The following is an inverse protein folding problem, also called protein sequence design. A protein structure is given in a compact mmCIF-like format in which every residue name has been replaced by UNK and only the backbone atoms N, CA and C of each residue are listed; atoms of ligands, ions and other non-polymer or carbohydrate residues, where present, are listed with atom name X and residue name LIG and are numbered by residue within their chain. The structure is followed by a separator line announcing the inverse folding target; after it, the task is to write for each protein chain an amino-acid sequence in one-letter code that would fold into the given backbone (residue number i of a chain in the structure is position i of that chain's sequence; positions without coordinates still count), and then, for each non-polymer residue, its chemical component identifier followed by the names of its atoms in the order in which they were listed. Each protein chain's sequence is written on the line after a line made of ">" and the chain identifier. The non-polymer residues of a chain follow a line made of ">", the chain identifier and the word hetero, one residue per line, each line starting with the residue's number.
data_IF_926465927282
#
_entry.id   IF_926465927282
#
_cell.length_a   1.000
_cell.length_b   1.000
_cell.length_c   1.000
_cell.angle_alpha   90.00
_cell.angle_beta   90.00
_cell.angle_gamma   90.00
#
_symmetry.space_group_name_H-M   'P 1'
#
loop_
_entity.id
_entity.type
_entity.pdbx_description
1 polymer ?
#
# COMPACT_ATOMS: atom_id res chain seq x y z
N UNK A 1 -21.83 45.77 -28.36
CA UNK A 1 -20.55 46.49 -29.12
C UNK A 1 -19.42 45.93 -28.92
N UNK A 2 -19.24 44.49 -29.15
CA UNK A 2 -17.54 44.24 -28.70
C UNK A 2 -16.84 43.64 -30.11
N UNK A 3 -15.82 43.56 -30.41
CA UNK A 3 -15.29 43.36 -31.99
C UNK A 3 -14.67 41.71 -31.81
N UNK A 4 -15.20 40.86 -32.25
CA UNK A 4 -15.18 39.62 -32.68
C UNK A 4 -13.90 39.49 -33.80
N UNK A 5 -12.61 38.65 -32.84
CA UNK A 5 -11.28 38.20 -33.79
C UNK A 5 -11.64 36.82 -34.22
N UNK A 6 -11.75 36.99 -35.37
CA UNK A 6 -11.97 35.48 -36.00
C UNK A 6 -10.53 35.52 -36.45
N UNK A 7 -10.12 33.84 -35.98
CA UNK A 7 -8.59 33.44 -35.88
C UNK A 7 -8.67 32.37 -37.21
N UNK A 8 -8.46 32.77 -38.35
CA UNK A 8 -7.93 31.59 -39.60
C UNK A 8 -7.09 30.94 -39.31
N UNK A 9 -7.17 29.55 -39.17
CA UNK A 9 -6.09 28.95 -39.37
C UNK A 9 -6.13 28.45 -40.78
N UNK A 10 -4.90 28.52 -41.43
CA UNK A 10 -4.40 27.82 -42.67
C UNK A 10 -3.79 26.76 -42.06
N UNK A 11 -4.53 25.72 -42.55
CA UNK A 11 -3.48 24.31 -42.75
C UNK A 11 -3.32 23.82 -44.26
N UNK A 12 -2.12 24.07 -44.28
CA UNK A 12 -0.98 23.84 -45.57
C UNK A 12 -1.22 21.92 -45.82
N UNK A 13 -2.06 21.79 -46.88
CA UNK A 13 -2.07 19.93 -47.32
C UNK A 13 -0.13 20.47 -48.33
N UNK A 14 0.58 19.19 -48.16
CA UNK A 14 1.58 18.64 -47.77
C UNK A 14 1.52 17.35 -49.05
N UNK A 15 0.93 17.12 -49.94
CA UNK A 15 0.76 16.33 -50.69
C UNK A 15 1.99 15.52 -50.95
N UNK A 16 2.86 14.25 -51.20
CA UNK A 16 4.11 13.07 -51.28
C UNK A 16 3.71 12.17 -52.46
N UNK A 17 4.40 12.23 -53.09
CA UNK A 17 4.26 11.00 -54.60
C UNK A 17 3.79 9.64 -54.15
N UNK A 18 2.96 9.17 -55.00
CA UNK A 18 2.84 7.78 -55.41
C UNK A 18 3.71 7.22 -56.15
N UNK A 19 4.52 6.45 -55.65
CA UNK A 19 5.53 5.53 -56.94
C UNK A 19 5.26 4.16 -56.89
N UNK A 20 5.59 3.94 -57.77
CA UNK A 20 5.48 2.19 -58.30
C UNK A 20 6.32 0.96 -58.19
N UNK A 21 5.83 -0.01 -58.11
CA UNK A 21 6.10 -1.56 -58.42
C UNK A 21 7.55 -1.94 -58.99
N UNK A 22 7.82 -3.31 -58.30
CA UNK A 22 9.01 -4.51 -59.08
C UNK A 22 10.16 -4.42 -58.51
N UNK A 23 10.59 -5.38 -58.14
CA UNK A 23 10.42 -6.88 -58.02
C UNK A 23 11.21 -7.38 -57.01
N UNK A 24 10.81 -8.55 -56.19
CA UNK A 24 12.12 -9.57 -55.74
C UNK A 24 13.13 -9.95 -56.18
N UNK A 25 14.00 -10.47 -55.47
CA UNK A 25 15.27 -11.44 -55.29
C UNK A 25 14.72 -12.57 -54.15
N UNK A 26 14.45 -13.41 -54.94
CA UNK A 26 14.90 -14.76 -53.94
C UNK A 26 16.41 -15.20 -54.06
N UNK A 27 16.87 -15.29 -53.03
CA UNK A 27 18.12 -16.67 -53.10
C UNK A 27 18.15 -16.92 -51.18
N UNK A 28 18.21 -17.31 -50.29
CA UNK A 28 18.90 -18.89 -49.60
C UNK A 28 20.40 -18.54 -49.44
N UNK A 29 19.71 -18.37 -48.30
CA UNK A 29 21.39 -18.27 -47.49
C UNK A 29 21.41 -18.29 -45.61
N UNK A 30 21.10 -19.75 -45.66
CA UNK A 30 21.55 -19.91 -44.34
C UNK A 30 23.11 -19.90 -43.81
N UNK A 31 23.04 -18.81 -43.03
CA UNK A 31 24.18 -18.60 -42.02
C UNK A 31 23.99 -18.57 -40.58
N UNK A 32 23.86 -19.72 -39.99
CA UNK A 32 23.53 -19.89 -38.49
C UNK A 32 24.86 -18.97 -37.66
N UNK A 33 24.60 -18.09 -36.65
CA UNK A 33 24.84 -17.37 -35.55
C UNK A 33 24.71 -16.26 -35.00
N UNK A 34 23.81 -15.96 -34.40
CA UNK A 34 23.40 -15.42 -33.55
C UNK A 34 23.35 -15.61 -31.94
N UNK A 35 23.76 -16.60 -31.55
CA UNK A 35 23.85 -17.08 -29.95
C UNK A 35 24.67 -16.22 -29.11
N UNK A 36 26.09 -15.95 -29.65
CA UNK A 36 27.15 -15.47 -29.16
C UNK A 36 27.17 -13.98 -28.55
N UNK A 37 27.05 -13.12 -29.87
CA UNK A 37 26.71 -11.63 -29.64
C UNK A 37 25.71 -11.28 -28.75
N UNK A 38 24.29 -11.90 -28.74
CA UNK A 38 23.33 -11.65 -27.66
C UNK A 38 23.91 -12.10 -26.43
N UNK A 39 24.52 -13.19 -25.78
CA UNK A 39 24.75 -13.56 -24.57
C UNK A 39 25.74 -12.59 -24.68
N UNK A 40 26.79 -12.01 -25.07
CA UNK A 40 27.77 -11.19 -24.45
C UNK A 40 27.10 -9.65 -24.25
N UNK A 41 26.33 -9.27 -24.78
CA UNK A 41 25.76 -8.00 -24.66
C UNK A 41 24.74 -8.27 -23.11
N UNK A 42 23.87 -9.20 -23.15
CA UNK A 42 23.57 -9.99 -22.05
C UNK A 42 24.30 -9.55 -20.15
N UNK A 43 25.57 -10.16 -21.12
CA UNK A 43 26.39 -10.20 -19.81
C UNK A 43 27.03 -8.69 -19.79
N UNK A 44 27.26 -7.80 -20.52
CA UNK A 44 27.77 -6.57 -20.48
C UNK A 44 26.59 -5.52 -19.50
N UNK A 45 25.75 -5.75 -19.83
CA UNK A 45 23.97 -5.07 -18.94
C UNK A 45 24.44 -5.85 -18.06
N UNK A 46 24.61 -6.84 -17.69
CA UNK A 46 24.57 -7.25 -15.78
C UNK A 46 25.57 -6.95 -15.28
N UNK A 47 26.84 -7.07 -16.00
CA UNK A 47 28.05 -6.43 -15.11
C UNK A 47 28.11 -4.76 -15.05
N UNK A 48 27.73 -3.71 -15.81
CA UNK A 48 27.62 -2.88 -15.81
C UNK A 48 26.12 -2.75 -14.53
N UNK A 49 25.07 -3.24 -14.57
CA UNK A 49 24.45 -3.02 -13.24
C UNK A 49 24.46 -3.49 -12.12
N UNK A 50 25.46 -4.56 -12.10
CA UNK A 50 25.67 -4.94 -10.81
C UNK A 50 26.76 -4.36 -10.00
N UNK A 51 28.14 -3.53 -11.03
CA UNK A 51 28.75 -2.41 -10.73
C UNK A 51 28.12 -1.01 -10.52
N UNK A 52 26.84 -0.87 -10.66
CA UNK A 52 26.18 0.32 -10.39
C UNK A 52 25.77 0.26 -9.01
N UNK A 53 24.91 -0.93 -8.74
CA UNK A 53 24.28 -1.20 -7.54
C UNK A 53 25.11 -1.40 -6.68
N UNK A 54 26.47 -2.03 -6.31
CA UNK A 54 27.55 -2.17 -6.13
C UNK A 54 28.09 -0.60 -5.45
N UNK A 55 28.58 -0.05 -5.75
CA UNK A 55 29.06 1.47 -6.16
C UNK A 55 27.69 2.29 -5.14
N UNK A 56 26.60 2.16 -5.51
CA UNK A 56 25.17 2.88 -4.64
C UNK A 56 25.49 1.95 -3.40
N UNK A 57 25.43 1.13 -2.90
CA UNK A 57 25.33 0.21 -1.87
C UNK A 57 26.98 0.67 -0.80
N UNK A 58 27.63 1.18 -1.56
CA UNK A 58 28.97 1.54 -0.63
C UNK A 58 28.96 3.02 -0.68
N UNK A 59 28.13 4.16 -1.09
CA UNK A 59 28.16 5.14 -0.39
C UNK A 59 27.20 5.22 0.61
N UNK A 60 27.53 5.28 1.76
CA UNK A 60 26.97 5.81 2.98
C UNK A 60 27.37 7.22 3.34
N UNK A 61 26.47 7.71 3.18
CA UNK A 61 27.04 9.17 3.04
C UNK A 61 27.20 10.44 4.58
N UNK A 62 26.90 9.59 5.64
CA UNK A 62 27.55 9.88 7.00
C UNK A 62 28.60 9.37 7.71
N UNK A 63 30.00 8.89 6.70
CA UNK A 63 31.23 8.86 7.39
C UNK A 63 32.19 10.16 7.09
N UNK A 64 32.12 10.89 7.90
CA UNK A 64 33.17 11.78 8.20
C UNK A 64 34.09 11.31 8.78
N UNK A 65 35.39 10.95 8.06
CA UNK A 65 36.80 10.84 8.20
C UNK A 65 37.42 11.93 9.50
N UNK A 66 37.77 11.38 9.88
CA UNK A 66 39.02 11.70 11.02
C UNK A 66 39.85 10.54 12.02
N UNK A 67 41.20 10.64 11.92
CA UNK A 67 42.25 9.18 11.57
C UNK A 67 42.47 9.58 13.55
N UNK A 68 42.62 8.96 14.44
CA UNK A 68 43.90 8.69 15.14
C UNK A 68 44.07 6.86 15.13
N UNK A 69 44.99 6.08 15.06
CA UNK A 69 45.74 5.20 15.92
C UNK A 69 45.51 4.08 17.28
N UNK A 70 45.66 3.39 16.93
CA UNK A 70 45.55 2.09 18.53
C UNK A 70 45.43 0.62 17.90
N UNK A 71 46.65 -0.30 17.47
CA UNK A 71 46.46 -1.41 17.27
C UNK A 71 47.00 -1.71 18.98
N UNK A 72 46.66 -2.77 19.39
CA UNK A 72 47.55 -4.55 19.70
C UNK A 72 46.15 -5.42 20.30
N UNK A 73 45.72 -5.93 20.08
CA UNK A 73 46.13 -7.92 20.14
C UNK A 73 46.09 -8.65 20.98
N UNK A 74 45.27 -9.46 20.99
CA UNK A 74 45.82 -10.73 21.69
C UNK A 74 45.47 -11.72 22.62
N UNK A 75 44.05 -12.63 23.03
CA UNK A 75 44.68 -13.71 23.55
C UNK A 75 45.69 -14.13 25.02
N UNK A 76 44.64 -14.74 25.46
CA UNK A 76 45.03 -15.92 26.16
C UNK A 76 44.91 -16.14 27.50
N UNK A 77 44.31 -17.05 28.22
CA UNK A 77 44.28 -17.30 29.52
C UNK A 77 43.74 -17.41 30.52
N UNK A 78 42.39 -18.98 30.58
CA UNK A 78 42.20 -19.36 32.17
C UNK A 78 43.25 -20.23 32.53
N UNK A 79 43.04 -20.08 33.84
CA UNK A 79 42.54 -20.83 35.30
C UNK A 79 42.84 -20.47 36.64
N UNK A 80 41.23 -20.82 37.10
CA UNK A 80 41.28 -21.50 38.62
C UNK A 80 41.30 -21.08 40.14
N UNK A 81 40.76 -20.73 40.82
CA UNK A 81 40.57 -21.45 42.34
C UNK A 81 40.14 -20.66 42.82
N UNK A 82 39.04 -20.86 44.13
CA UNK A 82 38.55 -22.11 44.40
C UNK A 82 37.67 -21.35 45.83
N UNK A 83 36.34 -21.94 46.47
CA UNK A 83 35.55 -22.11 47.63
C UNK A 83 35.56 -21.14 47.84
N UNK A 84 33.99 -20.23 48.64
CA UNK A 84 33.59 -21.72 49.82
C UNK A 84 31.72 -21.71 49.57
N UNK A 85 31.37 -22.92 49.74
CA UNK A 85 29.57 -22.83 50.16
C UNK A 85 28.84 -23.06 51.68
N UNK A 86 27.74 -22.68 51.89
CA UNK A 86 27.76 -23.57 52.68
C UNK A 86 25.75 -23.97 52.75
N UNK A 87 25.57 -25.16 52.05
CA UNK A 87 24.70 -25.78 52.30
C UNK A 87 22.81 -25.42 52.84
N UNK A 88 22.44 -26.39 51.81
CA UNK A 88 20.89 -26.68 52.10
C UNK A 88 19.54 -26.14 51.85
N UNK A 89 18.56 -27.05 51.54
CA UNK A 89 18.10 -28.39 50.99
C UNK A 89 17.30 -28.62 49.87
N UNK A 90 17.86 -29.61 49.18
CA UNK A 90 17.04 -30.96 48.51
C UNK A 90 16.30 -30.86 47.40
N UNK A 91 16.14 -31.10 46.21
CA UNK A 91 14.94 -31.09 45.65
C UNK A 91 14.45 -33.01 45.38
N UNK A 92 12.97 -32.84 45.20
CA UNK A 92 12.02 -33.89 44.72
C UNK A 92 12.51 -34.41 43.53
N UNK A 93 12.22 -36.29 43.64
CA UNK A 93 12.58 -37.28 43.07
C UNK A 93 12.00 -36.92 41.57
N UNK A 94 12.35 -37.04 40.30
CA UNK A 94 12.19 -37.32 39.01
C UNK A 94 12.12 -38.64 38.92
N UNK A 95 10.72 -39.20 38.11
CA UNK A 95 10.50 -40.26 37.69
C UNK A 95 11.28 -41.07 36.48
N UNK A 96 11.33 -41.68 36.01
CA UNK A 96 12.29 -42.59 34.95
C UNK A 96 11.02 -43.15 34.25
N UNK A 97 11.10 -43.97 33.04
CA UNK A 97 9.56 -43.79 31.98
C UNK A 97 9.43 -45.35 31.80
N UNK A 98 8.11 -45.70 31.97
CA UNK A 98 7.52 -46.74 31.83
C UNK A 98 6.91 -47.17 30.13
N UNK A 99 7.25 -48.84 29.92
CA UNK A 99 7.13 -48.89 28.70
C UNK A 99 5.83 -49.65 28.63
N UNK A 100 4.57 -49.14 27.89
CA UNK A 100 3.51 -50.60 27.29
C UNK A 100 2.09 -49.50 26.98
N UNK A 101 1.49 -49.42 25.96
CA UNK A 101 1.21 -50.34 24.61
C UNK A 101 0.78 -49.54 23.88
N UNK A 102 0.89 -50.18 22.15
CA UNK A 102 0.14 -49.88 21.12
C UNK A 102 -0.98 -49.53 21.59
N UNK A 103 -2.19 -48.50 21.11
CA UNK A 103 -3.06 -48.04 20.90
C UNK A 103 -3.49 -46.90 19.54
N UNK A 104 -4.31 -47.67 18.64
CA UNK A 104 -4.50 -47.49 17.26
C UNK A 104 -5.42 -46.16 17.12
N UNK A 105 -4.92 -45.09 17.81
CA UNK A 105 -5.46 -43.96 17.13
C UNK A 105 -5.69 -42.88 16.33
N UNK A 106 -6.54 -42.99 15.50
CA UNK A 106 -6.97 -43.09 14.10
C UNK A 106 -7.38 -42.03 13.97
N UNK A 107 -6.12 -40.39 14.34
CA UNK A 107 -6.31 -39.46 14.14
C UNK A 107 -6.90 -38.50 12.53
N UNK A 108 -8.02 -38.11 13.01
CA UNK A 108 -8.51 -37.13 11.97
C UNK A 108 -7.52 -36.64 10.89
N UNK A 109 -7.30 -36.39 9.73
CA UNK A 109 -6.67 -34.99 8.64
C UNK A 109 -6.72 -33.80 9.75
N UNK A 110 -5.26 -33.23 9.74
CA UNK A 110 -5.49 -32.39 10.18
C UNK A 110 -5.12 -31.13 8.98
N UNK A 111 -6.74 -30.56 8.91
CA UNK A 111 -6.69 -29.54 7.64
C UNK A 111 -5.63 -28.43 8.11
N UNK A 112 -4.64 -28.00 7.06
CA UNK A 112 -4.15 -26.68 7.26
C UNK A 112 -4.76 -25.64 7.66
N UNK A 113 -4.86 -25.13 8.57
CA UNK A 113 -6.53 -23.76 8.84
C UNK A 113 -5.46 -23.15 9.67
N UNK A 114 -4.69 -21.93 9.49
CA UNK A 114 -4.59 -21.26 10.33
C UNK A 114 -5.10 -19.47 10.18
N UNK A 115 -6.58 -19.84 9.41
CA UNK A 115 -7.02 -18.48 9.56
C UNK A 115 -8.09 -18.16 10.31
N UNK A 116 -7.88 -17.06 10.88
CA UNK A 116 -8.93 -17.16 11.80
C UNK A 116 -10.05 -16.84 11.62
N UNK A 117 -11.50 -17.12 12.10
CA UNK A 117 -12.80 -17.47 11.46
C UNK A 117 -12.91 -15.81 11.06
N UNK A 118 -13.46 -15.93 10.21
CA UNK A 118 -14.01 -14.91 9.27
C UNK A 118 -15.59 -14.47 10.38
N UNK A 119 -15.10 -13.01 10.83
CA UNK A 119 -16.27 -12.58 11.61
C UNK A 119 -17.55 -12.73 10.95
N UNK A 120 -18.55 -13.54 11.56
CA UNK A 120 -19.90 -13.63 10.68
C UNK A 120 -20.46 -12.24 11.40
N UNK A 121 -21.49 -11.50 10.85
CA UNK A 121 -22.14 -10.08 11.18
C UNK A 121 -22.38 -9.35 10.17
N UNK A 122 -22.77 -8.32 10.31
CA UNK A 122 -22.74 -7.04 9.37
C UNK A 122 -21.31 -6.62 9.02
N UNK A 123 -21.23 -5.79 8.20
CA UNK A 123 -19.92 -4.87 8.04
C UNK A 123 -19.81 -4.07 8.81
N UNK A 124 -18.52 -3.80 9.77
CA UNK A 124 -18.31 -3.07 10.85
C UNK A 124 -17.84 -1.74 10.47
N UNK A 125 -18.16 -0.56 10.69
CA UNK A 125 -17.57 0.74 10.11
C UNK A 125 -16.55 1.32 11.13
N UNK A 126 -15.32 2.04 10.84
CA UNK A 126 -15.10 2.28 12.10
C UNK A 126 -13.35 3.37 11.68
N UNK A 127 -13.57 4.27 12.02
CA UNK A 127 -13.08 5.60 12.30
C UNK A 127 -11.73 5.78 12.75
N UNK A 128 -10.86 6.39 11.80
CA UNK A 128 -9.40 6.67 12.08
C UNK A 128 -9.05 8.09 12.20
N UNK A 129 -8.58 8.12 13.19
CA UNK A 129 -7.75 9.73 13.88
C UNK A 129 -6.93 9.66 14.56
N UNK A 130 -5.27 10.36 14.11
CA UNK A 130 -4.37 10.29 14.88
C UNK A 130 -4.76 11.71 15.84
N UNK A 131 -5.51 11.88 15.85
CA UNK A 131 -6.24 13.09 17.15
C UNK A 131 -7.62 13.44 17.51
N UNK A 132 -8.07 13.94 18.61
CA UNK A 132 -8.64 14.20 19.14
C UNK A 132 -9.45 16.14 18.27
N UNK A 133 -11.05 16.55 18.37
CA UNK A 133 -10.98 17.56 18.15
C UNK A 133 -10.06 18.85 19.00
N UNK A 134 -9.61 18.40 20.29
CA UNK A 134 -8.95 19.24 21.13
C UNK A 134 -7.30 19.26 20.59
N UNK A 135 -7.01 18.33 19.57
CA UNK A 135 -5.68 18.31 18.83
C UNK A 135 -4.34 17.51 19.89
N UNK A 136 -5.42 16.49 20.72
CA UNK A 136 -4.86 15.84 21.88
C UNK A 136 -4.08 14.43 20.72
N UNK A 137 -3.02 13.62 20.94
CA UNK A 137 -2.89 12.72 20.20
C UNK A 137 -3.60 11.50 20.47
N UNK A 138 -4.13 10.55 20.22
CA UNK A 138 -4.72 9.61 20.53
C UNK A 138 -3.77 8.24 21.21
N UNK A 139 -4.14 7.82 21.88
CA UNK A 139 -3.67 6.29 22.60
C UNK A 139 -3.23 5.48 21.72
N UNK A 140 -2.05 4.89 21.65
CA UNK A 140 -1.77 4.09 20.95
C UNK A 140 -1.10 4.51 19.51
N UNK A 141 -1.15 5.82 18.89
CA UNK A 141 -0.79 6.13 18.08
C UNK A 141 0.89 6.93 18.44
N UNK A 142 1.59 6.60 17.04
CA UNK A 142 2.76 7.20 17.16
C UNK A 142 3.38 7.81 15.89
N UNK A 143 3.95 8.99 16.52
CA UNK A 143 4.44 9.88 15.30
C UNK A 143 5.80 9.26 14.82
N UNK A 144 6.07 8.76 13.83
CA UNK A 144 7.18 8.07 12.90
C UNK A 144 8.24 9.18 12.17
N UNK A 145 7.76 10.43 11.63
CA UNK A 145 8.36 11.17 11.10
C UNK A 145 8.17 12.68 11.64
N UNK A 146 8.71 13.81 11.04
CA UNK A 146 7.81 15.10 10.69
C UNK A 146 8.58 15.71 9.88
N UNK A 147 7.85 16.19 8.60
CA UNK A 147 7.98 16.53 7.27
C UNK A 147 8.34 17.84 7.17
N UNK A 148 8.66 18.61 8.63
CA UNK A 148 8.74 19.80 8.78
C UNK A 148 7.47 20.64 7.75
N UNK A 149 8.16 21.74 7.04
CA UNK A 149 7.37 22.83 6.07
C UNK A 149 6.97 22.45 4.60
N UNK A 150 5.72 22.33 4.52
CA UNK A 150 5.53 21.86 3.06
C UNK A 150 4.69 22.78 2.05
N UNK A 151 5.10 22.95 1.44
CA UNK A 151 4.49 24.28 0.06
C UNK A 151 4.13 23.55 -1.16
N UNK A 152 2.89 22.25 -0.28
CA UNK A 152 1.71 21.78 -1.04
C UNK A 152 0.29 22.13 -0.73
N UNK A 153 -0.61 22.07 -2.26
CA UNK A 153 -1.47 22.36 -1.70
C UNK A 153 -2.80 21.38 -1.17
N UNK A 154 -3.39 21.59 -0.63
CA UNK A 154 -4.27 20.20 0.31
C UNK A 154 -5.83 20.34 -0.55
N UNK A 155 -6.33 20.00 -0.36
CA UNK A 155 -7.87 19.60 -1.00
C UNK A 155 -8.82 18.51 0.23
N UNK A 156 -10.36 18.95 0.41
CA UNK A 156 -10.79 17.97 1.96
C UNK A 156 -10.71 16.66 0.98
N UNK A 157 -10.50 15.92 2.10
CA UNK A 157 -10.63 13.82 1.94
C UNK A 157 -11.72 13.48 1.54
N UNK A 158 -11.67 13.61 0.38
CA UNK A 158 -13.11 12.20 0.32
C UNK A 158 -13.54 11.01 0.55
N UNK A 159 -12.11 10.64 1.54
CA UNK A 159 -12.23 9.56 2.27
C UNK A 159 -12.97 9.54 3.95
N UNK A 160 -13.03 11.54 3.99
CA UNK A 160 -13.37 11.65 5.41
C UNK A 160 -15.03 11.79 5.60
N UNK A 161 -15.48 12.05 6.70
CA UNK A 161 -16.63 12.13 6.75
C UNK A 161 -16.53 13.40 7.08
N UNK A 162 -15.76 14.04 7.67
CA UNK A 162 -15.88 15.80 8.06
C UNK A 162 -14.44 16.71 6.99
N UNK A 163 -15.28 18.25 6.69
CA UNK A 163 -15.18 18.38 5.55
C UNK A 163 -13.08 19.25 6.23
N UNK A 164 -13.31 18.90 7.07
CA UNK A 164 -11.86 19.40 8.03
C UNK A 164 -11.02 18.49 7.92
N UNK A 165 -10.99 17.66 7.49
CA UNK A 165 -9.59 16.49 6.99
C UNK A 165 -9.42 16.74 5.89
N UNK A 166 -7.67 16.88 5.61
CA UNK A 166 -7.38 17.24 4.21
C UNK A 166 -6.64 15.61 3.79
N UNK A 167 -6.45 16.14 2.24
CA UNK A 167 -5.32 15.33 1.38
C UNK A 167 -4.53 15.99 0.83
N UNK A 168 -3.14 16.17 1.34
CA UNK A 168 -2.42 17.30 0.43
C UNK A 168 -0.99 16.59 0.05
N UNK A 169 -0.76 17.46 -0.94
CA UNK A 169 0.31 16.81 -2.19
C UNK A 169 -0.66 16.13 -3.51
N UNK A 170 0.46 15.34 -4.14
CA UNK A 170 -0.34 15.21 -5.32
C UNK A 170 -0.64 13.67 -4.92
N UNK A 171 -1.92 13.01 -5.61
CA UNK A 171 -2.28 11.56 -5.48
C UNK A 171 -1.31 10.86 -5.11
N UNK A 172 -1.61 9.75 -4.46
CA UNK A 172 -0.86 8.56 -5.13
C UNK A 172 -1.23 7.71 -3.62
N UNK A 173 -1.13 6.00 -4.37
CA UNK A 173 -1.42 5.38 -3.61
C UNK A 173 -1.36 5.23 -1.56
N UNK A 174 -0.74 6.00 -1.54
CA UNK A 174 -0.64 6.10 -0.17
C UNK A 174 -0.92 7.54 0.35
N UNK A 175 -2.00 8.60 0.13
CA UNK A 175 -1.76 9.31 0.09
C UNK A 175 -2.10 10.03 1.91
N UNK A 176 -1.87 10.27 2.39
CA UNK A 176 -1.96 10.50 3.94
C UNK A 176 -3.08 11.30 4.17
N UNK A 177 -3.91 10.97 5.45
CA UNK A 177 -5.11 11.59 5.76
C UNK A 177 -4.79 12.65 7.03
N UNK A 178 -5.03 14.11 6.40
CA UNK A 178 -3.99 15.23 7.45
C UNK A 178 -5.39 15.60 8.12
N UNK A 179 -4.81 15.53 9.60
CA UNK A 179 -5.70 16.26 10.92
C UNK A 179 -4.94 17.74 11.17
N UNK A 180 -5.73 18.42 11.07
CA UNK A 180 -5.35 20.08 11.44
C UNK A 180 -5.19 19.86 12.63
N UNK A 181 -3.93 20.36 13.30
CA UNK A 181 -4.22 21.11 14.46
C UNK A 181 -3.50 22.35 15.24
N UNK A 182 -4.88 23.63 15.02
CA UNK A 182 -4.91 24.52 15.10
C UNK A 182 -4.10 25.59 16.29
N UNK A 183 -3.92 24.59 17.29
CA UNK A 183 -2.83 25.17 19.04
C UNK A 183 -1.79 24.63 18.38
N UNK A 184 -1.46 23.96 17.51
CA UNK A 184 -0.01 23.42 17.62
C UNK A 184 0.65 24.00 16.17
N UNK A 185 -0.02 24.92 15.29
CA UNK A 185 0.42 24.99 13.61
C UNK A 185 0.89 23.83 12.91
N UNK A 186 0.31 22.73 13.13
CA UNK A 186 1.03 22.07 12.46
C UNK A 186 -0.47 20.43 12.07
N UNK A 187 -0.17 19.71 11.02
CA UNK A 187 -1.04 19.15 10.68
C UNK A 187 -0.46 17.57 11.16
N UNK A 188 -1.60 16.55 11.48
CA UNK A 188 -1.15 15.21 12.07
C UNK A 188 -1.60 14.21 10.72
N UNK A 189 -0.94 13.84 10.10
CA UNK A 189 -1.26 13.39 8.56
C UNK A 189 -0.97 11.33 9.01
N UNK A 190 -2.38 10.39 9.38
CA UNK A 190 -2.18 9.02 9.38
C UNK A 190 -1.70 8.78 7.95
N UNK A 191 -1.07 7.70 8.13
CA UNK A 191 -0.30 7.20 6.93
C UNK A 191 -1.25 5.82 6.23
N UNK A 192 -2.08 5.62 7.08
CA UNK A 192 -3.24 4.10 6.56
C UNK A 192 -4.14 4.06 7.15
N UNK A 193 -5.16 3.58 7.34
CA UNK A 193 -6.03 2.97 7.61
C UNK A 193 -5.99 2.19 8.35
N UNK A 194 -4.95 1.09 8.60
CA UNK A 194 -4.82 -0.21 9.04
C UNK A 194 -3.63 0.05 10.38
N UNK A 195 -2.95 1.29 10.51
CA UNK A 195 -1.47 1.69 11.13
C UNK A 195 -2.18 2.58 12.33
N UNK A 196 -1.46 2.82 13.53
CA UNK A 196 -1.64 3.03 14.43
C UNK A 196 -0.36 4.69 14.10
N UNK A 197 0.16 4.92 12.97
CA UNK A 197 1.54 5.81 12.92
C UNK A 197 1.06 7.13 12.13
N UNK A 198 1.47 8.08 12.39
CA UNK A 198 1.26 9.27 12.13
C UNK A 198 2.92 10.09 11.25
N UNK A 199 2.61 11.05 10.50
CA UNK A 199 3.18 12.17 10.42
C UNK A 199 3.29 13.30 10.58
N UNK A 200 3.73 14.51 10.79
CA UNK A 200 3.45 16.06 11.16
C UNK A 200 4.24 16.69 10.16
N UNK A 201 3.48 17.57 9.41
CA UNK A 201 4.01 18.72 8.67
C UNK A 201 2.70 19.94 8.97
N UNK A 202 3.66 20.97 8.40
CA UNK A 202 3.21 22.71 8.46
C UNK A 202 2.75 22.78 6.38
N UNK A 203 1.80 22.71 6.47
CA UNK A 203 1.29 23.08 4.89
C UNK A 203 0.85 24.49 4.68
N UNK A 204 2.01 25.03 4.38
CA UNK A 204 1.35 26.26 3.19
C UNK A 204 1.17 26.45 1.85
N UNK A 205 0.85 26.00 1.08
CA UNK A 205 -0.11 25.78 -0.01
C UNK A 205 -1.57 26.34 0.16
N UNK A 206 -2.15 26.45 -0.69
CA UNK A 206 -3.79 26.49 -0.55
C UNK A 206 -4.65 25.60 -0.95
N UNK A 207 -5.34 25.85 0.55
CA UNK A 207 -6.71 24.65 0.95
C UNK A 207 -7.50 24.75 -0.17
N UNK A 208 -8.47 23.81 -0.36
CA UNK A 208 -9.74 23.83 -1.53
C UNK A 208 -10.39 22.63 -0.59
N UNK A 209 -11.30 23.47 -0.60
CA UNK A 209 -13.02 22.49 0.07
C UNK A 209 -13.33 22.60 -0.75
N UNK A 210 -13.75 21.04 -1.02
CA UNK A 210 -14.63 20.21 -1.63
C UNK A 210 -15.68 19.24 -0.79
N UNK A 211 -17.20 19.73 -0.87
CA UNK A 211 -17.77 19.91 -0.09
C UNK A 211 -18.20 18.53 -0.55
N UNK A 212 -17.83 17.34 0.90
CA UNK A 212 -18.01 15.97 0.87
C UNK A 212 -19.54 15.66 0.79
N UNK A 213 -19.78 14.71 -0.67
CA UNK A 213 -21.33 14.85 -0.57
C UNK A 213 -21.54 13.26 -0.34
N UNK A 214 -20.57 13.01 -0.69
CA UNK A 214 -20.84 11.30 -0.15
C UNK A 214 -19.50 10.48 -0.21
N UNK A 215 -18.76 10.51 1.17
CA UNK A 215 -17.61 10.04 1.42
C UNK A 215 -17.94 8.30 1.50
N UNK A 216 -16.62 8.39 0.73
CA UNK A 216 -16.15 6.47 0.84
C UNK A 216 -14.94 6.32 1.62
N UNK A 217 -14.91 4.99 1.93
CA UNK A 217 -14.05 5.00 3.08
C UNK A 217 -12.74 4.50 2.36
N UNK A 218 -11.83 5.22 3.64
CA UNK A 218 -10.72 5.01 3.28
C UNK A 218 -9.71 3.59 2.89
N UNK A 219 -10.49 2.54 3.74
CA UNK A 219 -9.79 1.34 4.11
C UNK A 219 -11.41 0.04 4.01
N UNK A 220 -10.83 -1.26 2.87
CA UNK A 220 -11.99 -1.93 3.38
C UNK A 220 -10.86 -3.30 3.73
N UNK A 221 -11.83 -3.84 4.56
CA UNK A 221 -11.23 -5.51 5.49
C UNK A 221 -12.70 -6.31 4.13
N UNK A 222 -11.84 -7.18 3.85
CA UNK A 222 -12.66 -8.45 2.70
C UNK A 222 -12.85 -9.72 3.68
N UNK A 223 -13.64 -10.63 3.27
CA UNK A 223 -13.79 -11.76 4.19
C UNK A 223 -12.58 -12.68 3.97
N UNK A 224 -11.75 -12.67 3.22
CA UNK A 224 -10.64 -13.37 2.83
C UNK A 224 -9.26 -12.88 3.80
N UNK A 225 -9.81 -11.82 4.56
CA UNK A 225 -8.32 -11.16 5.43
C UNK A 225 -7.75 -9.92 4.49
N UNK A 226 -7.67 -9.89 3.28
CA UNK A 226 -6.88 -8.50 2.46
C UNK A 226 -7.74 -7.46 2.89
N UNK A 227 -6.81 -6.24 3.19
CA UNK A 227 -6.87 -5.43 3.52
C UNK A 227 -6.55 -4.17 2.41
N UNK A 228 -7.41 -3.96 2.06
CA UNK A 228 -7.58 -2.55 0.79
C UNK A 228 -7.67 -1.15 1.17
N UNK A 229 -6.82 -0.12 0.25
CA UNK A 229 -6.87 0.99 0.39
C UNK A 229 -7.10 1.43 -0.86
N UNK A 230 -8.08 2.87 -0.33
CA UNK A 230 -8.62 3.16 -1.84
C UNK A 230 -7.43 3.59 -2.50
N UNK A 231 -7.72 3.77 -3.98
CA UNK A 231 -6.76 4.42 -5.07
C UNK A 231 -6.72 5.79 -4.87
N UNK A 232 -6.15 6.72 -4.69
CA UNK A 232 -6.20 7.91 -4.52
C UNK A 232 -5.42 8.58 -6.26
N UNK A 233 -5.93 8.12 -6.85
CA UNK A 233 -5.44 9.09 -8.24
C UNK A 233 -4.65 8.12 -9.20
N UNK A 234 -4.43 9.01 -10.44
CA UNK A 234 -3.46 7.48 -11.19
C UNK A 234 -4.54 6.99 -12.33
N UNK A 235 -4.19 6.71 -13.21
CA UNK A 235 -4.81 5.76 -14.51
C UNK A 235 -4.69 4.34 -14.05
N UNK A 236 -5.39 4.08 -13.60
CA UNK A 236 -5.52 2.09 -13.37
C UNK A 236 -5.79 1.30 -14.00
N UNK A 237 -6.06 2.20 -15.41
CA UNK A 237 -6.50 1.55 -16.63
C UNK A 237 -8.15 0.98 -16.49
N UNK A 238 -8.86 0.62 -17.39
CA UNK A 238 -10.07 -0.01 -18.12
C UNK A 238 -10.10 -1.25 -18.42
N UNK A 239 -10.88 -2.15 -17.69
CA UNK A 239 -11.30 -3.35 -18.56
C UNK A 239 -12.16 -3.47 -19.39
N UNK A 240 -11.87 -4.14 -20.31
CA UNK A 240 -12.62 -4.13 -21.33
C UNK A 240 -14.42 -4.67 -21.03
N UNK A 241 -14.97 -4.79 -20.05
CA UNK A 241 -16.00 -5.15 -19.99
C UNK A 241 -16.64 -3.69 -18.41
N UNK A 242 -15.60 -2.63 -18.82
CA UNK A 242 -16.19 -1.47 -18.16
C UNK A 242 -15.38 -1.17 -16.89
N UNK A 243 -15.12 -1.94 -16.03
CA UNK A 243 -14.53 -2.00 -14.61
C UNK A 243 -13.71 -0.91 -14.42
N UNK A 244 -13.23 -0.38 -13.24
CA UNK A 244 -12.57 -0.07 -13.14
C UNK A 244 -11.14 -0.07 -11.67
N UNK A 245 -10.12 -0.17 -11.70
CA UNK A 245 -9.97 -0.19 -9.89
C UNK A 245 -10.36 1.00 -9.08
N UNK A 246 -10.41 0.58 -8.02
CA UNK A 246 -10.93 1.09 -6.76
C UNK A 246 -10.09 1.16 -5.47
N UNK A 247 -9.72 -0.01 -5.17
CA UNK A 247 -8.62 -0.23 -3.84
C UNK A 247 -7.76 -0.82 -4.24
N UNK A 248 -6.54 -0.65 -4.08
CA UNK A 248 -5.49 -1.78 -4.29
C UNK A 248 -6.05 -2.37 -2.79
N UNK A 249 -5.28 -3.94 -2.89
CA UNK A 249 -5.50 -4.36 -1.58
C UNK A 249 -3.98 -5.62 -1.49
N UNK A 250 -3.58 -5.53 0.18
CA UNK A 250 -2.42 -6.18 0.54
C UNK A 250 -2.24 -7.25 -0.23
N UNK A 251 -1.54 -8.01 -0.61
CA UNK A 251 -1.35 -9.71 -1.27
C UNK A 251 -0.73 -9.69 -2.30
N UNK A 252 0.09 -10.68 -2.39
CA UNK A 252 0.88 -11.02 -4.01
C UNK A 252 -0.11 -11.12 -5.05
N UNK A 253 -0.84 -10.45 -5.78
CA UNK A 253 -1.39 -10.65 -6.35
C UNK A 253 -1.74 -9.48 -7.27
N UNK A 254 -2.68 -9.43 -8.62
CA UNK A 254 -3.23 -8.49 -9.49
C UNK A 254 -4.21 -8.09 -9.00
N UNK A 255 -5.03 -8.74 -8.09
CA UNK A 255 -6.86 -8.27 -8.29
C UNK A 255 -6.68 -6.93 -6.82
N UNK A 256 -8.13 -6.43 -7.59
CA UNK A 256 -8.45 -5.15 -6.89
C UNK A 256 -9.96 -4.83 -6.85
N UNK A 257 -9.99 -4.23 -6.18
CA UNK A 257 -11.63 -4.20 -5.80
C UNK A 257 -11.93 -2.97 -7.05
N UNK A 258 -12.76 -3.48 -7.36
CA UNK A 258 -13.58 -2.73 -8.54
C UNK A 258 -14.79 -1.77 -8.46
N UNK A 259 -14.41 -0.65 -9.73
CA UNK A 259 -15.94 0.29 -9.38
C UNK A 259 -16.46 0.24 -10.70
N UNK A 260 -17.40 -0.20 -11.31
CA UNK A 260 -18.41 0.09 -12.44
C UNK A 260 -19.04 1.12 -13.17
N UNK A 261 -18.78 1.48 -14.10
CA UNK A 261 -19.35 3.12 -14.95
C UNK A 261 -18.81 4.05 -14.28
N UNK A 262 -18.73 5.38 -14.86
CA UNK A 262 -18.70 6.67 -14.32
C UNK A 262 -19.17 6.96 -13.25
N UNK A 263 -20.20 6.55 -12.55
CA UNK A 263 -20.58 6.18 -11.09
C UNK A 263 -19.98 5.82 -10.42
N UNK A 264 -19.54 5.94 -9.14
CA UNK A 264 -18.36 5.26 -8.11
C UNK A 264 -19.42 4.05 -7.42
N UNK A 265 -20.69 3.40 -7.75
CA UNK A 265 -21.19 2.18 -7.29
C UNK A 265 -20.14 1.15 -6.81
N UNK A 266 -19.36 1.30 -6.12
CA UNK A 266 -17.85 0.67 -5.14
C UNK A 266 -18.80 -0.78 -4.67
N UNK A 267 -19.43 -0.47 -3.22
CA UNK A 267 -20.21 -1.22 -2.75
C UNK A 267 -21.62 -1.59 -2.85
N UNK A 268 -22.14 -2.85 -2.77
CA UNK A 268 -23.41 -3.28 -2.85
C UNK A 268 -24.07 -3.03 -1.12
N UNK A 269 -24.54 -2.19 -0.98
CA UNK A 269 -25.11 -1.88 0.87
C UNK A 269 -26.51 -1.98 0.71
N UNK A 270 -26.91 -3.04 -0.34
CA UNK A 270 -28.41 -3.07 -0.15
C UNK A 270 -28.78 -4.22 1.12
N UNK A 271 -27.85 -4.69 1.99
CA UNK A 271 -27.48 -5.94 3.54
C UNK A 271 -26.60 -5.21 4.31
N UNK A 272 -27.59 -5.61 5.22
CA UNK A 272 -26.11 -5.32 5.95
C UNK A 272 -24.49 -5.48 6.41
N UNK A 273 -24.67 -6.83 5.44
CA UNK A 273 -23.18 -7.15 5.22
C UNK A 273 -23.01 -6.69 3.52
N UNK A 274 -21.94 -5.76 3.37
CA UNK A 274 -21.99 -5.29 2.60
C UNK A 274 -20.73 -5.82 1.62
N UNK A 275 -21.17 -6.07 0.04
CA UNK A 275 -20.21 -6.83 -0.81
C UNK A 275 -19.62 -5.85 -1.87
N UNK A 276 -18.61 -6.38 -2.26
CA UNK A 276 -17.78 -5.50 -3.55
C UNK A 276 -17.25 -6.75 -4.62
N UNK A 277 -17.09 -5.60 -5.97
CA UNK A 277 -16.69 -6.84 -6.99
C UNK A 277 -15.14 -6.99 -6.85
N UNK A 278 -14.56 -8.06 -6.83
CA UNK A 278 -12.92 -8.00 -7.04
C UNK A 278 -12.19 -9.17 -7.81
N UNK A 279 -11.11 -8.30 -9.07
CA UNK A 279 -10.82 -8.88 -9.79
C UNK A 279 -9.43 -8.21 -10.42
N UNK A 280 -8.83 -9.08 -11.43
CA UNK A 280 -7.33 -8.14 -11.81
C UNK A 280 -8.11 -7.12 -13.03
N UNK A 281 -6.89 -5.68 -12.80
CA UNK A 281 -7.29 -5.09 -13.92
C UNK A 281 -6.75 -5.41 -16.06
N UNK A 282 -5.50 -6.57 -15.87
CA UNK A 282 -4.89 -6.48 -16.56
C UNK A 282 -4.28 -6.20 -17.90
N UNK A 283 -4.07 -5.90 -19.08
CA UNK A 283 -3.14 -4.85 -19.69
C UNK A 283 -4.22 -4.29 -21.10
N UNK A 284 -4.57 -3.46 -21.25
CA UNK A 284 -5.42 -3.09 -22.49
C UNK A 284 -5.35 -4.37 -23.37
N UNK A 285 -7.08 -4.78 -23.45
CA UNK A 285 -7.16 -6.14 -24.20
C UNK A 285 -7.26 -7.39 -23.95
N UNK A 286 -6.89 -7.48 -22.65
CA UNK A 286 -6.85 -8.45 -21.74
C UNK A 286 -8.26 -9.20 -21.70
N UNK A 287 -8.24 -10.64 -22.39
CA UNK A 287 -9.80 -11.04 -21.83
C UNK A 287 -9.42 -11.77 -20.28
N UNK A 288 -10.37 -11.13 -19.17
CA UNK A 288 -10.17 -11.65 -17.92
C UNK A 288 -11.38 -12.14 -17.29
N UNK A 289 -11.37 -13.38 -16.43
CA UNK A 289 -12.22 -13.60 -16.09
C UNK A 289 -13.23 -12.78 -15.67
N UNK A 290 -14.58 -13.20 -15.25
CA UNK A 290 -15.85 -12.24 -14.82
C UNK A 290 -15.14 -11.76 -12.84
N UNK A 291 -15.67 -10.34 -12.56
CA UNK A 291 -15.83 -9.91 -11.39
C UNK A 291 -16.20 -10.93 -10.69
N UNK A 292 -15.44 -11.25 -9.25
CA UNK A 292 -16.15 -12.38 -7.93
C UNK A 292 -16.85 -11.00 -6.93
N UNK A 293 -17.58 -11.53 -6.34
CA UNK A 293 -18.41 -10.47 -5.61
C UNK A 293 -17.61 -11.34 -4.26
N UNK A 294 -17.63 -10.47 -3.26
CA UNK A 294 -16.61 -10.55 -2.20
C UNK A 294 -17.09 -9.87 -1.24
N UNK A 295 -17.64 -10.55 0.38
CA UNK A 295 -18.02 -10.02 1.42
C UNK A 295 -17.14 -8.58 2.02
N UNK A 296 -17.55 -7.92 2.43
CA UNK A 296 -17.07 -6.80 3.49
C UNK A 296 -16.99 -7.13 4.97
N UNK A 297 -15.97 -7.31 5.62
CA UNK A 297 -15.96 -7.60 7.10
C UNK A 297 -15.69 -5.86 7.49
N UNK A 298 -15.41 -4.89 7.83
CA UNK A 298 -15.05 -3.58 8.07
C UNK A 298 -14.40 -3.12 6.99
N UNK A 299 -15.18 -1.66 7.22
CA UNK A 299 -14.72 -0.25 6.20
C UNK A 299 -14.48 0.65 7.30
N UNK A 300 -13.20 1.31 6.87
CA UNK A 300 -12.70 2.53 7.75
C UNK A 300 -12.39 3.79 7.16
N UNK A 301 -12.94 4.93 7.66
CA UNK A 301 -13.02 6.49 7.20
C UNK A 301 -12.06 7.25 8.28
N UNK A 302 -12.00 8.21 7.40
CA UNK A 302 -11.13 9.30 8.34
C UNK A 302 -12.31 10.21 9.02
N UNK A 303 -12.40 10.51 10.58
CA UNK A 303 -12.93 11.10 11.16
C UNK A 303 -12.51 11.72 12.54
N UNK A 304 -12.69 12.49 12.99
CA UNK A 304 -12.17 12.89 14.60
C UNK A 304 -12.41 12.09 15.35
N UNK A 305 -11.63 11.85 16.07
CA UNK A 305 -12.24 10.63 17.81
C UNK A 305 -13.19 11.41 18.49
N UNK A 306 -14.02 11.11 19.04
CA UNK A 306 -15.06 11.48 19.90
C UNK A 306 -16.55 11.90 19.25
N UNK A 307 -16.25 11.83 17.70
CA UNK A 307 -17.74 11.77 17.03
C UNK A 307 -18.44 11.16 16.35
N UNK A 308 -17.36 9.70 15.83
CA UNK A 308 -18.14 8.47 15.39
C UNK A 308 -18.91 7.30 16.03
N UNK A 309 -19.13 7.42 17.50
CA UNK A 309 -19.90 6.81 18.09
C UNK A 309 -21.30 7.16 18.29
N UNK A 310 -21.44 8.39 18.00
CA UNK A 310 -22.66 9.09 18.83
C UNK A 310 -23.80 9.81 17.63
N UNK A 311 -23.68 9.57 16.15
CA UNK A 311 -24.45 9.99 15.14
C UNK A 311 -24.90 9.99 14.43
N UNK A 312 -23.85 8.53 13.76
CA UNK A 312 -23.98 7.67 12.46
C UNK A 312 -24.51 6.85 12.15
N UNK A 313 -24.97 6.21 13.38
CA UNK A 313 -25.52 5.04 13.70
C UNK A 313 -27.50 5.34 13.42
N UNK A 314 -27.55 6.22 12.65
CA UNK A 314 -29.20 6.28 12.68
C UNK A 314 -29.40 6.66 11.58
N UNK A 315 -28.55 6.59 10.13
CA UNK A 315 -29.32 7.11 9.40
C UNK A 315 -29.52 5.84 7.72
N UNK A 316 -30.43 4.97 7.68
CA UNK A 316 -30.38 4.31 6.64
C UNK A 316 -30.43 5.01 5.32
N UNK A 317 -29.29 4.26 4.78
CA UNK A 317 -29.10 4.63 3.26
C UNK A 317 -29.99 3.85 2.52
#
# INVERSE_FOLDING_TARGET
>A
MFPQRNMTLFTSLISLPSDQGHPMPTSSGKSSLPGIVTTVLILIVLVTVGITVMVMRSADPNRTDSPDSGISTLYTGDPATTRDAPTGPVPAPVPEPGTVADEMDTAPPQTPDGQAPVPNGPTVIRYVSPLDRAGTVQPGWRRIDDLGVQNVGCHTAEVSIHDDVYTCGEPSPETQVCFPSVSRGQSYCAISPFTTQYVTATFTGPTREIPSRDPHPWGVVLEDGRRCVAGQGGDWGVRADGHRGAYSCNGIGPEVVLSHGETPEIFDVSRDRWTVKVGELGLPGDSLPPPRTVEVTEVYYAAWANEGADNWGRTPY
#
